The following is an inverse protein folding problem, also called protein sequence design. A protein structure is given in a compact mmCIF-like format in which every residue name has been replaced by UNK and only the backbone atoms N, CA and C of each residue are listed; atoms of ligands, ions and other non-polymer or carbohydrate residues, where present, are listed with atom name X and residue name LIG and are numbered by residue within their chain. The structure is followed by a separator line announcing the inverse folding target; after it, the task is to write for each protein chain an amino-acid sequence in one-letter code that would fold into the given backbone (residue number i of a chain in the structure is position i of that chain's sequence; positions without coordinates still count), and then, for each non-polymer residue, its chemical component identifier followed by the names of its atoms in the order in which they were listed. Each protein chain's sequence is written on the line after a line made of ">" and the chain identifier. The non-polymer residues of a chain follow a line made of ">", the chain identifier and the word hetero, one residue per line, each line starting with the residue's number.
data_IF_756911642573
#
_entry.id   IF_756911642573
#
_cell.length_a   1.000
_cell.length_b   1.000
_cell.length_c   1.000
_cell.angle_alpha   90.00
_cell.angle_beta   90.00
_cell.angle_gamma   90.00
#
_symmetry.space_group_name_H-M   'P 1'
#
loop_
_entity.id
_entity.type
_entity.pdbx_description
1 polymer ?
#
# COMPACT_ATOMS: atom_id res chain seq x y z
N UNK A 1 -1.54 30.87 -11.24
CA UNK A 1 -2.33 31.09 -10.30
C UNK A 1 -0.51 30.98 -9.58
N UNK A 2 -0.11 32.26 -9.06
CA UNK A 2 0.86 32.23 -8.05
C UNK A 2 0.33 31.65 -6.93
N UNK A 3 0.87 30.25 -6.27
CA UNK A 3 0.98 29.95 -5.15
C UNK A 3 0.99 30.58 -4.38
N UNK A 4 0.29 31.06 -3.18
CA UNK A 4 0.51 32.08 -1.46
C UNK A 4 1.29 30.88 -1.16
N UNK A 5 2.27 31.35 -1.03
CA UNK A 5 3.54 30.44 -0.09
C UNK A 5 3.87 31.24 1.38
N UNK A 6 3.49 31.13 2.43
CA UNK A 6 4.13 31.53 4.05
C UNK A 6 5.37 31.76 3.78
N UNK A 7 6.16 32.83 3.59
CA UNK A 7 7.55 33.06 3.97
C UNK A 7 7.72 33.12 5.58
N UNK A 8 6.92 33.27 6.07
CA UNK A 8 7.09 33.00 7.60
C UNK A 8 6.96 32.13 8.31
N UNK A 9 6.75 31.15 7.92
CA UNK A 9 6.37 29.45 8.58
C UNK A 9 7.43 29.19 8.80
N UNK A 10 7.62 28.52 9.95
CA UNK A 10 8.20 27.81 10.62
C UNK A 10 9.50 26.81 9.88
N UNK A 11 10.77 27.36 10.16
CA UNK A 11 11.85 26.56 9.51
C UNK A 11 12.03 24.87 10.04
N UNK A 12 12.19 23.81 9.46
CA UNK A 12 12.61 22.57 9.58
C UNK A 12 13.84 22.16 8.25
N UNK A 13 14.56 21.57 8.97
CA UNK A 13 16.03 21.22 8.59
C UNK A 13 15.56 19.89 7.70
N UNK A 14 14.69 19.05 8.23
CA UNK A 14 14.28 17.59 7.18
C UNK A 14 12.94 17.83 7.55
N UNK A 15 11.86 17.33 5.99
CA UNK A 15 10.71 17.10 6.81
C UNK A 15 10.50 16.03 5.80
N UNK A 16 10.11 14.53 6.30
CA UNK A 16 9.39 13.50 5.83
C UNK A 16 8.52 13.39 5.69
N UNK A 17 7.83 13.11 4.61
CA UNK A 17 6.61 12.64 3.90
C UNK A 17 6.03 11.30 4.01
N UNK A 18 5.29 10.99 5.04
CA UNK A 18 4.56 9.36 5.45
C UNK A 18 5.79 8.65 6.28
N UNK A 19 5.01 8.63 7.46
CA UNK A 19 5.36 7.45 8.22
C UNK A 19 5.64 6.21 8.62
N UNK A 20 5.63 5.49 7.07
CA UNK A 20 6.23 3.44 6.85
C UNK A 20 7.46 3.42 7.23
N UNK A 21 7.77 2.52 6.60
CA UNK A 21 9.06 1.96 6.88
C UNK A 21 10.94 2.50 6.15
N UNK A 22 9.92 3.37 5.15
CA UNK A 22 11.00 4.24 4.70
C UNK A 22 11.14 5.45 4.98
N UNK A 23 10.46 6.19 5.48
CA UNK A 23 10.24 7.09 6.48
C UNK A 23 10.62 7.17 7.90
N UNK A 24 10.43 5.94 8.06
CA UNK A 24 10.86 6.31 10.07
C UNK A 24 12.34 5.63 9.51
N UNK A 25 12.92 4.25 8.67
CA UNK A 25 14.16 4.19 8.25
C UNK A 25 15.06 5.41 7.92
N UNK A 26 14.64 6.68 6.86
CA UNK A 26 15.01 7.46 6.18
C UNK A 26 15.78 8.41 7.96
N UNK A 27 14.66 8.69 8.59
CA UNK A 27 14.66 9.85 9.85
C UNK A 27 15.45 8.66 10.88
N UNK A 28 15.64 7.79 11.10
CA UNK A 28 16.71 7.05 11.95
C UNK A 28 18.12 7.84 11.12
N UNK A 29 18.34 6.94 10.03
CA UNK A 29 19.59 7.22 9.17
C UNK A 29 19.70 8.65 8.97
N UNK A 30 19.09 9.15 9.13
CA UNK A 30 19.22 11.25 9.04
C UNK A 30 19.76 11.44 10.61
N UNK A 31 18.98 11.39 11.15
CA UNK A 31 19.50 11.54 12.67
C UNK A 31 20.85 10.97 13.18
N UNK A 32 21.16 9.25 13.10
CA UNK A 32 22.60 8.32 13.17
C UNK A 32 23.55 9.18 12.39
N UNK A 33 23.29 10.27 11.36
CA UNK A 33 24.18 11.29 10.48
C UNK A 33 24.08 12.55 10.78
N UNK A 34 23.34 13.02 12.05
CA UNK A 34 23.89 14.10 12.63
C UNK A 34 22.34 15.01 12.35
N UNK A 35 21.70 15.06 11.50
CA UNK A 35 20.60 15.63 11.57
C UNK A 35 19.69 15.87 12.58
N UNK A 36 19.37 16.97 13.50
CA UNK A 36 18.34 17.15 14.54
C UNK A 36 17.20 17.67 14.69
N UNK A 37 16.81 18.75 13.76
CA UNK A 37 15.43 19.06 13.42
C UNK A 37 15.25 18.81 12.29
N UNK A 38 13.87 17.75 12.70
CA UNK A 38 13.19 17.01 11.55
C UNK A 38 11.84 16.52 12.21
N UNK A 39 10.95 16.27 11.18
CA UNK A 39 9.78 15.80 11.53
C UNK A 39 8.97 14.90 10.46
N UNK A 40 8.48 13.64 10.59
CA UNK A 40 8.05 12.78 10.27
C UNK A 40 6.62 13.07 9.81
N UNK A 41 5.58 13.53 8.86
CA UNK A 41 4.25 13.38 8.80
C UNK A 41 3.54 12.57 8.32
N UNK A 42 3.14 12.25 9.27
CA UNK A 42 2.08 11.00 8.88
C UNK A 42 0.28 10.69 8.83
N UNK A 43 -0.06 10.69 7.81
CA UNK A 43 -1.67 11.15 7.15
C UNK A 43 -2.52 9.91 8.05
N UNK A 44 -2.29 8.86 8.53
CA UNK A 44 -2.71 8.23 9.25
C UNK A 44 -2.52 8.56 11.16
N UNK A 45 -3.53 7.48 11.75
CA UNK A 45 -3.42 8.38 13.22
C UNK A 45 -2.00 7.72 13.69
N UNK A 46 -1.46 6.84 13.49
CA UNK A 46 -0.21 5.84 13.47
C UNK A 46 0.53 5.38 12.46
N UNK A 47 2.06 5.38 12.95
CA UNK A 47 2.79 5.27 12.19
C UNK A 47 3.15 3.65 11.93
N UNK A 48 3.62 3.30 10.72
CA UNK A 48 3.80 2.11 10.09
C UNK A 48 3.73 1.89 9.00
N UNK A 49 2.50 3.04 8.34
CA UNK A 49 1.96 2.22 6.88
C UNK A 49 1.74 1.09 6.20
N UNK A 50 1.93 0.73 5.57
CA UNK A 50 1.15 -0.84 4.97
C UNK A 50 2.17 -2.05 5.60
N UNK A 51 2.72 -1.69 6.55
CA UNK A 51 2.94 -2.82 7.42
C UNK A 51 2.37 -3.23 8.39
N UNK A 52 1.67 -2.22 8.87
CA UNK A 52 0.25 -2.87 9.83
C UNK A 52 -0.99 -3.43 9.42
N UNK A 53 -1.00 -3.58 8.15
CA UNK A 53 -1.68 -4.20 7.62
C UNK A 53 -1.24 -6.10 7.00
N UNK A 54 0.28 -6.02 6.78
CA UNK A 54 1.42 -6.87 6.55
C UNK A 54 1.06 -8.11 7.61
N UNK A 55 0.01 -8.83 8.44
CA UNK A 55 0.11 -9.69 9.44
C UNK A 55 0.91 -10.91 9.16
N UNK A 56 1.53 -10.94 7.80
CA UNK A 56 2.06 -12.04 7.64
C UNK A 56 3.94 -12.33 7.66
N UNK A 57 4.48 -13.19 7.96
CA UNK A 57 6.04 -13.08 8.08
C UNK A 57 6.96 -13.07 7.03
N UNK A 58 8.04 -12.23 6.80
CA UNK A 58 8.56 -12.07 5.70
C UNK A 58 9.70 -10.91 6.23
N UNK A 59 9.43 -10.24 6.85
CA UNK A 59 10.04 -8.83 6.73
C UNK A 59 11.65 -9.01 8.07
N UNK A 60 12.19 -8.05 8.07
CA UNK A 60 13.11 -7.83 9.16
C UNK A 60 14.84 -8.92 8.80
N UNK A 61 14.32 -10.15 8.17
CA UNK A 61 15.54 -10.98 7.86
C UNK A 61 17.10 -9.83 7.46
N UNK A 62 16.96 -9.39 6.81
CA UNK A 62 18.33 -8.19 6.26
C UNK A 62 18.72 -7.14 7.28
N UNK A 63 17.58 -7.08 7.73
CA UNK A 63 18.07 -5.77 8.70
C UNK A 63 18.07 -5.71 10.21
N UNK A 64 17.55 -7.10 10.55
CA UNK A 64 17.67 -7.38 11.71
C UNK A 64 18.01 -8.71 11.88
N UNK A 65 18.30 -9.83 11.37
CA UNK A 65 18.58 -11.20 11.21
C UNK A 65 17.27 -11.75 12.12
N UNK A 66 15.91 -11.42 12.32
CA UNK A 66 15.10 -12.02 12.38
C UNK A 66 14.38 -12.08 11.66
N UNK A 67 12.70 -13.08 11.49
CA UNK A 67 11.88 -13.61 10.51
C UNK A 67 10.83 -12.55 11.73
N UNK A 68 10.19 -11.64 10.77
CA UNK A 68 9.46 -11.03 11.74
C UNK A 68 8.07 -10.44 10.38
N UNK A 69 7.15 -10.29 11.44
CA UNK A 69 5.37 -9.67 10.61
C UNK A 69 5.61 -8.11 10.33
N UNK A 70 4.93 -7.73 9.96
CA UNK A 70 4.74 -6.54 9.17
C UNK A 70 4.65 -5.40 10.43
N UNK A 71 3.97 -5.97 11.31
CA UNK A 71 3.58 -4.76 12.59
C UNK A 71 4.75 -4.99 13.94
N UNK A 72 5.27 -6.14 13.87
CA UNK A 72 6.94 -6.39 14.80
C UNK A 72 7.63 -5.11 13.67
N UNK A 73 7.76 -5.17 12.51
CA UNK A 73 9.02 -4.18 11.97
C UNK A 73 8.78 -3.02 11.87
N UNK A 74 7.60 -2.83 11.71
CA UNK A 74 6.88 -1.07 11.84
C UNK A 74 7.13 -0.31 13.30
N UNK A 75 6.80 -1.66 14.65
CA UNK A 75 7.30 -0.96 15.96
C UNK A 75 8.31 -0.96 16.51
N UNK A 76 9.49 -1.76 15.73
CA UNK A 76 10.96 -2.00 15.65
C UNK A 76 11.41 -0.68 15.49
N UNK A 77 10.77 0.04 14.03
CA UNK A 77 11.27 1.42 14.06
C UNK A 77 10.68 2.53 14.20
N UNK A 78 9.44 2.08 14.87
CA UNK A 78 8.68 3.50 15.74
C UNK A 78 9.69 3.61 16.73
N UNK A 79 9.97 2.48 17.61
CA UNK A 79 10.88 2.31 18.64
C UNK A 79 11.74 3.10 18.93
N UNK A 80 13.23 3.55 17.66
CA UNK A 80 14.16 3.56 17.31
C UNK A 80 13.59 5.35 17.15
N UNK A 81 12.79 5.30 16.93
CA UNK A 81 12.61 6.95 16.31
C UNK A 81 11.92 7.69 17.35
N UNK A 82 11.42 7.02 18.14
CA UNK A 82 11.27 7.43 19.86
C UNK A 82 12.13 7.71 20.57
N UNK A 83 12.94 6.99 20.35
CA UNK A 83 13.83 6.97 21.33
C UNK A 83 15.17 7.48 20.85
N UNK A 84 15.19 8.38 19.58
CA UNK A 84 15.83 9.56 19.26
C UNK A 84 15.04 10.85 19.73
N UNK A 85 14.28 10.81 19.89
CA UNK A 85 12.95 11.97 19.76
C UNK A 85 12.88 12.53 18.41
N UNK A 86 12.66 12.04 17.54
CA UNK A 86 12.41 11.95 16.44
C UNK A 86 11.07 12.77 16.31
N UNK A 87 10.00 13.69 16.22
CA UNK A 87 9.11 14.25 15.77
C UNK A 87 8.14 13.20 14.93
N UNK A 88 7.11 13.29 14.79
CA UNK A 88 6.24 12.70 14.45
C UNK A 88 4.44 12.78 14.68
N UNK A 89 4.42 13.41 13.55
CA UNK A 89 3.16 14.39 13.33
C UNK A 89 2.01 13.50 12.77
N UNK A 90 0.68 12.52 13.59
CA UNK A 90 -0.10 11.61 12.82
C UNK A 90 -1.27 12.60 12.38
N UNK A 91 -2.46 11.58 11.63
CA UNK A 91 -2.94 12.78 11.42
C UNK A 91 -2.98 13.70 10.52
N UNK A 92 -1.89 13.92 10.08
CA UNK A 92 -1.12 15.47 9.20
C UNK A 92 -0.76 14.68 7.58
N UNK A 93 -2.12 14.81 6.94
CA UNK A 93 -2.04 15.01 5.45
C UNK A 93 -1.34 16.12 4.45
N UNK A 94 -0.13 15.38 3.78
CA UNK A 94 0.58 16.77 3.07
C UNK A 94 -0.50 17.04 1.89
N UNK A 95 -0.84 18.23 1.64
CA UNK A 95 -1.68 18.87 0.82
C UNK A 95 -0.45 19.34 -0.75
N UNK A 96 0.35 20.13 -0.34
CA UNK A 96 1.35 20.35 -1.32
C UNK A 96 2.82 20.65 -1.46
N UNK A 97 3.67 20.37 -2.04
CA UNK A 97 4.94 20.58 -2.12
C UNK A 97 5.37 21.43 -2.99
N UNK A 98 6.29 22.80 -2.62
CA UNK A 98 6.14 23.87 -3.52
C UNK A 98 7.68 24.39 -3.49
N UNK A 99 9.10 23.85 -4.80
CA UNK A 99 10.12 24.39 -4.94
C UNK A 99 10.11 25.78 -3.95
N UNK A 100 11.23 26.19 -3.72
CA UNK A 100 11.58 27.26 -3.11
C UNK A 100 12.60 27.49 -3.95
N UNK A 101 12.55 28.93 -4.28
CA UNK A 101 14.10 29.70 -4.68
C UNK A 101 15.01 30.39 -3.17
N UNK A 102 14.30 30.28 -1.98
CA UNK A 102 14.89 31.19 -1.15
C UNK A 102 15.90 29.82 -0.70
N UNK A 103 17.40 31.15 -0.20
CA UNK A 103 18.25 30.49 0.38
C UNK A 103 18.42 29.62 1.22
N UNK A 104 18.89 28.25 1.68
CA UNK A 104 18.58 27.29 2.83
C UNK A 104 17.22 26.54 3.29
N UNK A 105 16.53 26.77 1.99
CA UNK A 105 14.66 26.36 1.78
C UNK A 105 14.56 25.98 0.40
N UNK A 106 14.41 24.03 0.62
CA UNK A 106 14.24 23.63 -0.50
C UNK A 106 13.13 23.43 -0.72
N UNK A 107 11.92 23.95 -0.31
CA UNK A 107 10.55 23.33 -0.35
C UNK A 107 9.52 23.79 0.99
N UNK A 108 8.30 24.81 0.64
CA UNK A 108 7.27 24.83 1.22
C UNK A 108 6.20 23.32 1.26
N UNK A 109 6.66 22.71 2.29
CA UNK A 109 5.78 21.72 2.62
C UNK A 109 4.55 22.08 3.43
N UNK A 110 2.70 22.12 2.60
CA UNK A 110 1.60 22.52 2.99
C UNK A 110 0.71 21.15 3.60
N UNK A 111 0.35 21.12 4.61
CA UNK A 111 -0.31 20.16 5.37
C UNK A 111 -1.62 20.21 6.30
N UNK A 112 -2.50 19.40 6.32
CA UNK A 112 -3.75 19.86 6.95
C UNK A 112 -3.85 18.41 8.09
N UNK A 113 -4.36 19.24 9.86
CA UNK A 113 -4.54 18.01 10.30
C UNK A 113 -5.43 18.84 11.35
N UNK A 114 -6.02 17.55 12.75
CA UNK A 114 -7.35 17.86 13.08
C UNK A 114 -6.92 18.89 14.33
N UNK A 115 -5.59 18.96 14.81
CA UNK A 115 -4.82 19.38 15.50
C UNK A 115 -4.60 20.80 15.22
N UNK A 116 -3.88 21.10 14.16
CA UNK A 116 -3.30 22.37 14.05
C UNK A 116 -3.91 23.47 12.55
N UNK A 117 -5.04 22.30 12.10
CA UNK A 117 -5.37 22.83 10.79
C UNK A 117 -4.31 22.92 9.59
N UNK A 118 -4.98 23.80 8.93
CA UNK A 118 -4.16 23.96 7.90
C UNK A 118 -2.31 24.55 8.15
N UNK A 119 -1.56 24.20 8.03
CA UNK A 119 -0.51 24.77 8.14
C UNK A 119 0.82 24.65 6.88
N UNK A 120 1.81 24.98 6.84
CA UNK A 120 2.79 25.24 6.17
C UNK A 120 4.34 24.80 6.74
N UNK A 121 5.10 24.41 7.06
CA UNK A 121 6.59 23.97 7.17
C UNK A 121 7.33 24.42 5.85
N UNK A 122 8.51 25.28 5.72
CA UNK A 122 9.93 25.95 5.29
C UNK A 122 11.28 24.36 5.68
N UNK A 123 11.17 23.61 4.08
CA UNK A 123 11.80 22.61 4.54
C UNK A 123 13.28 22.81 4.15
N UNK A 124 14.23 22.76 4.44
CA UNK A 124 15.54 22.36 4.05
C UNK A 124 15.94 21.69 2.68
N UNK A 125 15.08 20.03 3.45
CA UNK A 125 15.30 18.88 2.50
C UNK A 125 14.08 18.39 2.63
N UNK A 126 13.54 17.58 1.87
CA UNK A 126 12.19 16.72 1.76
C UNK A 126 12.55 15.68 1.40
N UNK A 127 12.22 14.69 2.18
CA UNK A 127 12.08 13.09 1.57
C UNK A 127 10.54 12.77 1.96
N UNK A 128 10.40 11.85 0.24
CA UNK A 128 9.13 11.69 -0.23
C UNK A 128 9.12 10.05 0.30
N UNK A 129 8.23 9.78 1.13
CA UNK A 129 8.17 7.91 1.63
C UNK A 129 6.75 7.72 1.21
N UNK A 130 5.93 8.25 0.42
CA UNK A 130 4.56 8.37 0.87
C UNK A 130 4.13 6.68 -0.04
N UNK A 131 4.66 5.98 0.33
CA UNK A 131 4.25 4.81 -0.69
C UNK A 131 3.99 4.59 -2.21
N UNK A 132 3.03 3.77 -2.35
CA UNK A 132 2.75 3.57 -3.10
C UNK A 132 0.90 3.32 -3.85
N UNK A 133 0.49 2.84 -5.19
CA UNK A 133 -1.02 2.70 -4.08
C UNK A 133 -1.43 1.47 -5.89
N UNK A 134 -2.01 0.29 -5.61
CA UNK A 134 -2.11 -0.78 -6.46
C UNK A 134 -3.01 0.02 -7.62
N UNK A 135 -3.26 -0.73 -8.68
CA UNK A 135 -4.12 -0.56 -9.72
C UNK A 135 -4.94 -0.32 -9.40
N UNK A 136 -6.44 0.75 -9.51
CA UNK A 136 -8.05 0.32 -9.59
C UNK A 136 -8.12 -0.22 -10.55
N UNK A 137 -9.63 -0.97 -10.64
CA UNK A 137 -10.51 -1.19 -11.47
C UNK A 137 -10.64 -0.13 -12.66
N UNK A 138 -10.61 0.65 -12.57
CA UNK A 138 -10.76 1.95 -13.79
C UNK A 138 -9.22 2.02 -14.82
N UNK A 139 -8.14 1.80 -13.60
CA UNK A 139 -6.75 1.46 -14.47
C UNK A 139 -6.75 0.30 -15.01
N UNK A 140 -7.24 -0.89 -14.70
CA UNK A 140 -7.45 -1.74 -15.12
C UNK A 140 -8.45 -2.06 -16.56
N UNK A 141 -8.90 -0.88 -16.83
CA UNK A 141 -9.94 -1.19 -18.01
C UNK A 141 -10.96 -1.99 -18.01
N UNK A 142 -11.03 -3.10 -16.99
CA UNK A 142 -12.14 -4.24 -16.57
C UNK A 142 -13.57 -4.13 -17.41
N UNK A 143 -14.30 -4.62 -18.84
CA UNK A 143 -15.40 -4.05 -18.82
C UNK A 143 -17.04 -4.18 -17.76
N UNK A 144 -18.15 -3.92 -17.98
CA UNK A 144 -19.06 -4.21 -17.04
C UNK A 144 -19.14 -2.93 -16.20
N UNK A 145 -20.10 -3.06 -15.28
CA UNK A 145 -21.12 -2.57 -14.27
C UNK A 145 -19.83 -2.06 -13.27
N UNK A 146 -19.96 -1.22 -12.29
CA UNK A 146 -19.57 -0.68 -11.21
C UNK A 146 -19.87 -0.95 -9.39
N UNK A 147 -20.31 -2.39 -9.35
CA UNK A 147 -21.14 -2.73 -8.26
C UNK A 147 -20.14 -2.66 -7.14
N UNK A 148 -20.36 -2.51 -5.76
CA UNK A 148 -19.87 -3.00 -4.92
C UNK A 148 -19.24 -4.45 -4.70
N UNK A 149 -18.22 -4.50 -4.03
CA UNK A 149 -18.00 -5.42 -4.01
C UNK A 149 -16.23 -5.68 -4.93
N UNK A 150 -15.98 -4.51 -5.38
CA UNK A 150 -14.72 -4.56 -6.48
C UNK A 150 -13.59 -4.25 -5.65
N UNK A 151 -12.26 -4.59 -5.01
CA UNK A 151 -11.36 -3.80 -4.13
C UNK A 151 -10.07 -4.31 -4.80
N UNK A 152 -9.10 -3.07 -4.61
CA UNK A 152 -7.33 -3.89 -4.77
C UNK A 152 -7.07 -4.28 -3.43
N UNK A 153 -6.10 -5.81 -3.80
CA UNK A 153 -5.66 -6.35 -2.99
C UNK A 153 -5.31 -6.12 -1.24
N UNK A 154 -4.54 -4.66 -1.42
CA UNK A 154 -4.22 -4.11 -0.25
C UNK A 154 -5.57 -3.43 0.59
N UNK A 155 -6.59 -3.06 -0.04
CA UNK A 155 -7.45 -2.45 0.48
C UNK A 155 -8.33 -3.67 1.25
N UNK A 156 -8.22 -4.79 0.82
CA UNK A 156 -9.17 -5.88 1.10
C UNK A 156 -8.41 -6.17 1.96
N UNK A 157 -6.76 -6.40 2.18
CA UNK A 157 -6.15 -6.96 3.62
C UNK A 157 -6.20 -5.83 4.79
N UNK A 158 -7.01 -4.59 4.41
CA UNK A 158 -6.63 -3.27 5.45
C UNK A 158 -7.98 -4.30 6.04
N UNK A 159 -9.43 -4.32 5.30
CA UNK A 159 -10.51 -4.85 6.00
C UNK A 159 -10.55 -5.81 6.60
N UNK A 160 -9.75 -7.16 6.27
CA UNK A 160 -9.59 -8.08 7.04
C UNK A 160 -8.71 -8.14 7.88
N UNK A 161 -7.45 -7.35 7.67
CA UNK A 161 -6.75 -7.33 8.96
C UNK A 161 -6.53 -6.61 10.06
N UNK A 162 -6.92 -5.49 9.67
CA UNK A 162 -7.11 -4.08 10.28
C UNK A 162 -8.73 -3.51 10.76
N UNK A 163 -9.40 -3.73 9.90
CA UNK A 163 -11.14 -3.39 10.44
C UNK A 163 -11.76 -4.30 11.05
N UNK A 164 -11.76 -6.09 10.65
CA UNK A 164 -12.14 -7.09 10.93
C UNK A 164 -13.89 -7.19 10.24
N UNK A 165 -13.52 -7.00 9.07
CA UNK A 165 -14.82 -7.01 8.04
C UNK A 165 -14.11 -8.10 6.43
N UNK A 166 -15.24 -8.37 6.35
CA UNK A 166 -14.89 -9.51 5.04
C UNK A 166 -15.49 -8.75 4.22
N UNK A 167 -15.07 -8.34 2.57
CA UNK A 167 -15.13 -7.81 2.00
C UNK A 167 -15.86 -8.65 1.07
N UNK A 168 -15.82 -10.33 0.89
CA UNK A 168 -16.61 -11.06 0.17
C UNK A 168 -16.06 -12.75 0.37
N UNK A 169 -17.44 -13.37 0.18
CA UNK A 169 -17.34 -14.72 0.93
C UNK A 169 -16.71 -16.24 -0.44
N UNK A 170 -17.29 -15.12 -1.85
CA UNK A 170 -16.67 -15.97 -2.96
C UNK A 170 -16.25 -14.92 -3.70
N UNK A 171 -15.19 -15.30 -4.05
CA UNK A 171 -13.86 -14.06 -4.69
C UNK A 171 -12.83 -14.99 -5.21
N UNK A 172 -12.59 -14.43 -6.69
CA UNK A 172 -11.81 -14.21 -7.49
C UNK A 172 -11.10 -12.83 -7.04
N UNK A 173 -9.16 -13.63 -7.80
CA UNK A 173 -8.31 -12.65 -7.37
C UNK A 173 -8.19 -12.44 -8.41
N UNK A 174 -7.34 -11.11 -9.13
CA UNK A 174 -6.74 -10.64 -10.57
C UNK A 174 -5.39 -10.09 -10.16
N UNK A 175 -4.90 -11.04 -10.52
CA UNK A 175 -3.18 -11.23 -10.32
C UNK A 175 -2.55 -12.05 -9.43
N UNK A 176 -1.05 -12.08 -9.59
CA UNK A 176 -0.87 -13.60 -8.77
C UNK A 176 0.67 -13.15 -8.19
N UNK A 177 0.61 -11.73 -7.75
CA UNK A 177 1.75 -11.02 -7.32
C UNK A 177 1.67 -11.46 -5.91
N UNK A 178 2.58 -11.39 -5.20
CA UNK A 178 2.44 -11.55 -3.59
C UNK A 178 1.31 -11.35 -2.79
N UNK A 179 1.12 -10.37 -2.92
CA UNK A 179 -0.08 -9.19 -2.19
C UNK A 179 -1.18 -10.22 -2.89
N UNK A 180 -2.06 -10.80 -3.83
CA UNK A 180 -2.82 -11.60 -4.31
C UNK A 180 -2.62 -13.22 -3.66
N UNK A 181 -1.42 -13.40 -3.86
CA UNK A 181 -1.33 -14.91 -3.44
C UNK A 181 -1.83 -15.07 -1.49
N UNK A 182 -1.10 -13.79 -0.62
CA UNK A 182 -1.09 -14.12 0.27
C UNK A 182 -2.55 -13.81 0.65
N UNK A 183 -3.38 -12.94 0.01
CA UNK A 183 -4.79 -12.65 0.41
C UNK A 183 -5.89 -13.57 -0.18
N UNK A 184 -5.34 -14.65 -1.35
CA UNK A 184 -6.00 -15.96 -1.19
C UNK A 184 -6.17 -16.63 0.09
N UNK A 185 -4.81 -16.92 0.10
CA UNK A 185 -4.75 -17.36 1.81
C UNK A 185 -5.02 -16.69 2.87
N UNK A 186 -5.44 -15.80 2.64
CA UNK A 186 -5.55 -15.57 4.32
C UNK A 186 -7.36 -15.35 3.77
N UNK A 187 -7.70 -14.47 2.80
CA UNK A 187 -9.07 -14.88 2.64
C UNK A 187 -10.13 -16.22 3.11
N UNK A 188 -9.21 -17.05 2.97
CA UNK A 188 -9.26 -18.61 2.68
C UNK A 188 -9.59 -18.93 4.05
N UNK A 189 -8.45 -18.91 5.50
CA UNK A 189 -8.65 -19.17 6.27
C UNK A 189 -9.73 -18.18 7.36
N UNK A 190 -10.37 -16.80 6.88
CA UNK A 190 -11.58 -16.41 7.42
C UNK A 190 -12.70 -16.52 6.92
N UNK A 191 -12.68 -17.96 6.02
CA UNK A 191 -13.66 -18.54 5.56
C UNK A 191 -14.18 -18.15 4.34
N UNK A 192 -13.85 -17.31 3.46
CA UNK A 192 -13.87 -16.78 2.13
C UNK A 192 -13.94 -18.09 1.15
N UNK A 193 -14.57 -18.56 0.26
CA UNK A 193 -14.20 -19.57 -0.93
C UNK A 193 -13.47 -18.88 -1.96
N UNK A 194 -11.91 -19.09 -2.20
CA UNK A 194 -11.27 -18.28 -3.37
C UNK A 194 -11.33 -19.06 -4.46
N UNK A 195 -12.28 -18.64 -5.72
CA UNK A 195 -12.65 -19.41 -6.20
C UNK A 195 -11.38 -19.54 -7.65
N UNK A 196 -10.65 -18.42 -7.59
CA UNK A 196 -9.28 -18.79 -8.64
C UNK A 196 -8.68 -17.57 -8.00
N UNK A 197 -7.32 -17.78 -8.39
CA UNK A 197 -6.03 -16.38 -8.89
C UNK A 197 -5.97 -16.12 -10.43
N UNK A 198 -6.66 -15.15 -11.75
CA UNK A 198 -5.85 -15.20 -12.65
C UNK A 198 -5.01 -14.32 -12.85
N UNK A 199 -4.12 -14.59 -13.91
CA UNK A 199 -3.08 -14.02 -13.54
C UNK A 199 -2.82 -13.99 -15.40
N UNK A 200 -2.65 -12.91 -15.54
CA UNK A 200 -2.54 -12.66 -17.11
C UNK A 200 -1.50 -13.21 -18.24
N UNK A 201 -0.11 -13.11 -17.17
CA UNK A 201 1.30 -13.37 -17.55
C UNK A 201 1.37 -15.35 -17.81
N UNK A 202 1.87 -16.09 -18.44
CA UNK A 202 2.03 -17.46 -18.78
C UNK A 202 3.20 -17.78 -17.13
N UNK A 203 3.03 -16.95 -16.26
CA UNK A 203 4.07 -17.44 -14.93
C UNK A 203 3.18 -16.43 -13.53
N UNK A 204 3.81 -16.87 -12.77
CA UNK A 204 3.36 -16.32 -11.53
C UNK A 204 4.13 -15.13 -11.35
N UNK A 205 3.72 -13.92 -11.03
CA UNK A 205 4.25 -12.92 -10.47
C UNK A 205 5.41 -12.66 -9.06
N UNK A 206 4.57 -13.56 -8.14
CA UNK A 206 4.55 -13.70 -6.51
C UNK A 206 6.02 -15.03 -6.76
N UNK A 207 6.29 -15.09 -5.15
CA UNK A 207 7.57 -16.04 -5.17
C UNK A 207 7.01 -17.45 -5.35
N UNK A 208 7.77 -18.45 -5.28
CA UNK A 208 7.96 -19.48 -5.46
C UNK A 208 6.91 -20.25 -4.25
N UNK A 209 7.31 -19.68 -2.82
CA UNK A 209 7.03 -20.41 -1.77
C UNK A 209 5.88 -19.92 -1.36
N UNK A 210 5.24 -18.86 -2.11
CA UNK A 210 3.85 -18.17 -1.78
C UNK A 210 2.81 -18.62 -2.71
N UNK A 211 3.17 -19.61 -3.93
CA UNK A 211 2.34 -20.35 -4.93
C UNK A 211 2.22 -21.28 -4.00
N UNK A 212 3.10 -22.39 -3.42
CA UNK A 212 2.49 -23.35 -2.55
C UNK A 212 2.03 -23.08 -1.22
N UNK A 213 2.72 -22.49 0.00
CA UNK A 213 1.87 -21.82 0.73
C UNK A 213 0.25 -21.19 0.54
N UNK A 214 0.17 -20.38 -0.34
CA UNK A 214 -0.90 -19.84 -0.53
C UNK A 214 -1.97 -20.33 -1.12
N UNK A 215 -1.73 -21.12 -2.58
CA UNK A 215 -2.40 -21.77 -3.37
C UNK A 215 -2.37 -22.92 -3.35
N UNK A 216 -1.36 -23.89 -3.04
CA UNK A 216 -1.50 -25.28 -3.51
C UNK A 216 -1.73 -26.22 -1.56
N UNK A 217 -1.56 -25.87 -0.82
CA UNK A 217 -1.67 -26.09 0.70
C UNK A 217 -2.97 -25.76 0.58
N UNK A 218 -4.03 -24.97 -0.34
CA UNK A 218 -5.42 -24.83 0.00
C UNK A 218 -6.44 -25.09 -1.06
N UNK A 219 -6.04 -25.70 -2.09
CA UNK A 219 -6.39 -26.07 -3.13
C UNK A 219 -7.06 -25.21 -4.11
N UNK A 220 -6.36 -23.60 -4.15
CA UNK A 220 -6.76 -22.69 -4.82
C UNK A 220 -6.40 -22.57 -6.16
N UNK A 221 -6.63 -22.96 -7.60
CA UNK A 221 -6.68 -22.77 -8.69
C UNK A 221 -6.06 -21.46 -9.20
N UNK A 222 -4.47 -21.41 -9.52
CA UNK A 222 -4.21 -20.65 -10.34
C UNK A 222 -4.27 -20.75 -12.21
N UNK A 223 -4.78 -19.99 -12.33
CA UNK A 223 -5.16 -19.57 -13.64
C UNK A 223 -4.28 -19.21 -14.52
N UNK A 224 -3.10 -19.06 -15.28
CA UNK A 224 -1.93 -18.88 -15.48
C UNK A 224 -2.49 -18.47 -17.33
N UNK A 225 -2.00 -16.99 -17.85
CA UNK A 225 -2.88 -16.54 -18.91
C UNK A 225 -4.44 -16.61 -19.02
N UNK A 226 -4.84 -15.77 -17.92
CA UNK A 226 -6.20 -15.48 -18.26
C UNK A 226 -6.48 -14.29 -17.47
N UNK A 227 -7.71 -13.62 -17.95
CA UNK A 227 -8.09 -12.12 -17.12
C UNK A 227 -9.13 -12.53 -17.13
N UNK A 228 -9.84 -11.43 -15.84
CA UNK A 228 -11.14 -11.44 -16.30
C UNK A 228 -11.65 -10.08 -17.04
N UNK A 229 -12.56 -10.52 -17.87
CA UNK A 229 -12.96 -9.85 -19.17
C UNK A 229 -14.23 -8.91 -19.06
N UNK A 230 -14.93 -9.06 -18.33
CA UNK A 230 -16.11 -8.48 -17.74
C UNK A 230 -16.49 -8.33 -16.08
N UNK A 231 -17.01 -7.60 -15.72
CA UNK A 231 -17.96 -7.57 -14.25
C UNK A 231 -19.58 -7.57 -14.65
N UNK A 232 -19.81 -8.47 -13.64
CA UNK A 232 -21.49 -9.32 -13.45
C UNK A 232 -22.37 -8.50 -11.98
N UNK A 233 -23.21 -7.74 -12.31
CA UNK A 233 -24.47 -7.37 -11.08
C UNK A 233 -24.14 -5.89 -11.02
N UNK A 234 -25.53 -5.30 -10.74
CA UNK A 234 -26.26 -3.97 -10.58
C UNK A 234 -25.45 -2.79 -9.37
N UNK A 235 -25.78 -3.42 -8.00
CA UNK A 235 -25.75 -2.66 -6.83
C UNK A 235 -24.57 -3.65 -5.78
N UNK A 236 -24.49 -5.07 -5.99
CA UNK A 236 -22.87 -5.88 -5.38
C UNK A 236 -22.28 -6.51 -7.07
N UNK A 237 -21.60 -6.87 -6.85
CA UNK A 237 -20.62 -8.04 -7.81
C UNK A 237 -21.36 -9.74 -7.17
N UNK A 238 -22.01 -9.89 -8.45
CA UNK A 238 -22.53 -11.26 -8.56
C UNK A 238 -21.46 -12.48 -9.60
N UNK A 239 -20.82 -12.33 -10.20
CA UNK A 239 -19.83 -12.97 -10.83
C UNK A 239 -18.75 -12.12 -11.81
N UNK A 240 -18.22 -12.87 -11.98
CA UNK A 240 -16.98 -12.04 -13.46
C UNK A 240 -17.18 -12.93 -14.50
N UNK A 241 -17.04 -12.94 -16.10
CA UNK A 241 -16.26 -13.74 -16.62
C UNK A 241 -14.87 -13.65 -16.82
N UNK A 242 -14.22 -15.00 -16.97
CA UNK A 242 -12.82 -15.26 -16.86
C UNK A 242 -12.32 -15.78 -18.55
N UNK A 243 -11.73 -15.37 -18.73
CA UNK A 243 -11.10 -15.48 -19.85
C UNK A 243 -9.52 -15.74 -20.71
N UNK A 244 -9.44 -16.72 -21.24
CA UNK A 244 -7.80 -17.03 -21.78
C UNK A 244 -7.70 -16.06 -22.69
N UNK A 245 -6.09 -15.74 -22.98
CA UNK A 245 -5.73 -14.38 -23.25
C UNK A 245 -4.47 -15.21 -24.54
N UNK A 246 -4.52 -14.76 -25.45
CA UNK A 246 -3.26 -14.97 -26.22
C UNK A 246 -2.03 -14.23 -25.95
N UNK A 247 -0.73 -14.92 -26.72
CA UNK A 247 0.03 -14.50 -26.51
C UNK A 247 0.57 -13.00 -26.35
N UNK A 248 -0.32 -12.24 -27.04
CA UNK A 248 -0.18 -10.45 -26.83
C UNK A 248 -1.06 -10.35 -26.10
N UNK A 249 -1.70 -11.39 -25.28
CA UNK A 249 -2.42 -10.83 -24.01
C UNK A 249 -4.16 -10.63 -24.27
N UNK A 250 -4.30 -10.44 -25.65
CA UNK A 250 -5.62 -10.18 -25.90
C UNK A 250 -6.85 -11.49 -25.77
N UNK A 251 -8.37 -11.46 -24.95
CA UNK A 251 -8.93 -12.71 -24.94
C UNK A 251 -9.21 -13.77 -26.03
N UNK A 252 -8.93 -14.52 -25.57
CA UNK A 252 -9.43 -15.56 -27.15
C UNK A 252 -11.05 -16.04 -26.73
N UNK A 253 -11.79 -15.81 -27.72
CA UNK A 253 -13.25 -15.63 -28.01
C UNK A 253 -13.53 -17.03 -27.59
N UNK A 254 -14.82 -17.50 -27.03
CA UNK A 254 -14.90 -18.95 -26.83
C UNK A 254 -14.47 -19.85 -25.92
N UNK A 255 -13.49 -18.70 -24.90
CA UNK A 255 -12.17 -19.57 -23.69
C UNK A 255 -13.08 -18.83 -22.06
N UNK A 256 -14.37 -18.21 -22.44
CA UNK A 256 -14.77 -17.58 -21.39
C UNK A 256 -15.28 -18.33 -20.32
N UNK A 257 -15.25 -18.40 -19.39
CA UNK A 257 -15.69 -18.91 -17.76
C UNK A 257 -16.60 -18.50 -16.87
#
# INVERSE_FOLDING_TARGET
>A
MQNYVDKTAPYTALVIIGGGPAGMAAAVAAYDNGVRDMVILERDLNAGGILRQCIHNGFGLHRFGEELTGPEYADRYHKMVVERGIAIKTGATVLDVTPSDEEGVAAYVTAISEAEGMFTLRAGAVVLAMGCRERSKGALNIAGTRPAGIYSAGTAQRFVNMEGYMPGRKVVILGSGDIGLIMARRMTLEGAEVKAVCELMPYSGGLARNITQCLDDFGIPLMLSHTVTQIHGKERLTGVTVSKVDERRRPIPGSET
#
